data_IF_096954331111
#
_entry.id   IF_096954331111
#
_cell.length_a   1.000
_cell.length_b   1.000
_cell.length_c   1.000
_cell.angle_alpha   90.00
_cell.angle_beta   90.00
_cell.angle_gamma   90.00
#
_symmetry.space_group_name_H-M   'P 1'
#
loop_
_entity.id
_entity.type
_entity.pdbx_description
1 polymer ?
#
# COMPACT_ATOMS: atom_id res chain seq x y z
N UNK A 1 -30.44 7.57 43.53
CA UNK A 1 -30.82 8.49 43.25
C UNK A 1 -29.73 8.77 41.60
N UNK A 2 -29.10 8.44 40.90
CA UNK A 2 -27.98 8.33 39.98
C UNK A 2 -28.09 7.92 38.82
N UNK A 3 -28.87 8.52 37.86
CA UNK A 3 -29.42 8.40 36.60
C UNK A 3 -29.33 10.08 36.17
N UNK A 4 -28.12 10.24 35.56
CA UNK A 4 -28.16 11.75 34.74
C UNK A 4 -26.70 11.51 34.07
N UNK A 5 -26.97 12.02 32.91
CA UNK A 5 -26.05 11.88 32.08
C UNK A 5 -25.17 11.42 31.04
N UNK A 6 -26.11 10.27 30.69
CA UNK A 6 -25.21 8.82 29.35
C UNK A 6 -25.35 9.81 28.26
N UNK A 7 -26.44 10.55 28.02
CA UNK A 7 -26.44 10.89 26.72
C UNK A 7 -24.92 11.69 25.75
N UNK A 8 -24.44 12.88 26.67
CA UNK A 8 -24.15 13.26 25.99
C UNK A 8 -22.77 13.08 26.07
N UNK A 9 -22.00 11.90 26.95
CA UNK A 9 -20.89 11.10 26.60
C UNK A 9 -21.19 10.12 25.66
N UNK A 10 -22.51 9.84 25.65
CA UNK A 10 -22.11 8.61 23.97
C UNK A 10 -22.03 9.45 23.07
N UNK A 11 -22.96 10.40 22.41
CA UNK A 11 -22.73 11.39 21.51
C UNK A 11 -21.03 11.91 21.00
N UNK A 12 -20.71 12.68 22.31
CA UNK A 12 -19.13 12.96 22.02
C UNK A 12 -18.15 12.42 22.01
N UNK A 13 -18.29 10.35 22.22
CA UNK A 13 -18.00 9.19 21.50
C UNK A 13 -17.98 9.28 20.12
N UNK A 14 -19.28 8.76 19.82
CA UNK A 14 -19.53 8.50 18.30
C UNK A 14 -19.18 9.84 17.61
N UNK A 15 -18.85 10.96 17.64
CA UNK A 15 -18.37 12.12 16.85
C UNK A 15 -17.21 11.93 17.14
N UNK A 16 -16.16 11.76 18.05
CA UNK A 16 -14.83 11.07 17.62
C UNK A 16 -14.41 10.15 16.74
N UNK A 17 -14.95 9.14 17.29
CA UNK A 17 -15.50 7.86 16.45
C UNK A 17 -15.13 7.72 15.52
N UNK A 18 -16.70 8.42 14.36
CA UNK A 18 -16.56 8.82 13.39
C UNK A 18 -15.35 9.69 12.67
N UNK A 19 -15.10 10.56 13.11
CA UNK A 19 -14.35 11.30 12.89
C UNK A 19 -12.75 11.01 12.35
N UNK A 20 -12.67 9.71 13.12
CA UNK A 20 -11.50 8.91 13.25
C UNK A 20 -11.79 7.80 11.60
N UNK A 21 -12.54 7.25 11.90
CA UNK A 21 -13.02 6.22 11.05
C UNK A 21 -13.87 6.32 9.62
N UNK A 22 -14.19 7.36 9.43
CA UNK A 22 -14.78 8.28 7.93
C UNK A 22 -13.44 8.13 7.31
N UNK A 23 -12.81 9.29 7.92
CA UNK A 23 -11.24 9.24 6.56
C UNK A 23 -10.58 8.16 6.45
N UNK A 24 -10.33 7.39 7.29
CA UNK A 24 -9.61 6.39 6.91
C UNK A 24 -10.79 4.94 5.91
N UNK A 25 -12.09 5.04 6.35
CA UNK A 25 -12.62 3.73 5.45
C UNK A 25 -12.83 4.67 3.98
N UNK A 26 -12.82 6.48 3.91
CA UNK A 26 -12.72 6.91 2.78
C UNK A 26 -10.78 6.81 1.95
N UNK A 27 -10.15 7.06 3.30
CA UNK A 27 -9.09 6.43 1.99
C UNK A 27 -8.72 5.28 1.63
N UNK A 28 -9.11 4.02 2.70
CA UNK A 28 -9.49 2.43 1.64
C UNK A 28 -10.21 2.07 0.72
N UNK A 29 -11.45 2.78 0.47
CA UNK A 29 -12.48 2.71 -0.45
C UNK A 29 -11.62 3.49 -1.79
N UNK A 30 -10.95 4.85 -1.87
CA UNK A 30 -10.52 5.09 -2.55
C UNK A 30 -9.06 4.28 -3.04
N UNK A 31 -8.38 3.60 -1.99
CA UNK A 31 -7.13 2.50 -2.60
C UNK A 31 -7.50 1.39 -3.41
N UNK A 32 -8.98 0.73 -2.66
CA UNK A 32 -9.54 -0.51 -3.77
C UNK A 32 -9.85 0.17 -5.31
N UNK A 33 -10.77 1.41 -5.21
CA UNK A 33 -11.04 2.14 -6.60
C UNK A 33 -9.97 1.96 -7.64
N UNK A 34 -8.58 2.43 -6.97
CA UNK A 34 -7.50 2.18 -7.54
C UNK A 34 -7.10 1.20 -8.37
N UNK A 35 -7.21 0.27 -7.37
CA UNK A 35 -6.11 -1.30 -7.40
C UNK A 35 -7.51 -1.95 -8.39
N UNK A 36 -8.77 -1.93 -8.39
CA UNK A 36 -9.70 -2.34 -8.95
C UNK A 36 -9.67 -1.42 -10.96
N UNK A 37 -9.15 -0.12 -10.83
CA UNK A 37 -9.28 0.68 -12.53
C UNK A 37 -8.29 -0.05 -12.83
N UNK A 38 -6.67 0.11 -12.13
CA UNK A 38 -5.67 -0.84 -12.53
C UNK A 38 -5.87 -1.95 -13.09
N UNK A 39 -6.19 -3.30 -12.78
CA UNK A 39 -6.75 -4.23 -13.13
C UNK A 39 -7.85 -4.39 -14.10
N UNK A 40 -8.81 -3.34 -14.32
CA UNK A 40 -9.39 -3.16 -15.53
C UNK A 40 -8.49 -2.59 -16.89
N UNK A 41 -7.71 -1.75 -16.62
CA UNK A 41 -6.69 -1.26 -17.68
C UNK A 41 -5.53 -2.13 -18.31
N UNK A 42 -5.34 -2.84 -17.24
CA UNK A 42 -4.05 -4.06 -17.83
C UNK A 42 -5.30 -4.70 -18.50
N UNK A 43 -6.45 -5.13 -18.13
CA UNK A 43 -7.09 -6.28 -19.22
C UNK A 43 -7.55 -6.16 -20.11
N UNK A 44 -7.78 -4.78 -20.79
CA UNK A 44 -7.56 -4.28 -21.75
C UNK A 44 -6.60 -3.81 -22.86
N UNK A 45 -4.90 -4.47 -22.33
CA UNK A 45 -3.89 -4.21 -22.85
C UNK A 45 -3.48 -5.86 -23.79
N UNK A 46 -3.35 -6.58 -22.76
CA UNK A 46 -3.61 -8.08 -23.17
C UNK A 46 -3.75 -9.09 -21.95
N UNK A 47 -4.09 -10.23 -22.41
CA UNK A 47 -4.34 -11.60 -21.40
C UNK A 47 -3.33 -12.27 -20.45
N UNK A 48 -2.41 -12.05 -21.65
CA UNK A 48 -0.85 -13.00 -20.66
C UNK A 48 -0.27 -12.01 -19.85
N UNK A 49 0.11 -10.61 -20.13
CA UNK A 49 0.42 -9.67 -19.37
C UNK A 49 -0.70 -9.50 -17.97
N UNK A 50 -2.04 -9.80 -18.08
CA UNK A 50 -2.52 -9.23 -17.02
C UNK A 50 -2.37 -10.22 -15.76
N UNK A 51 -2.46 -12.09 -17.08
CA UNK A 51 -2.14 -12.98 -15.54
C UNK A 51 -0.60 -13.38 -15.44
N UNK A 52 0.70 -12.73 -15.64
CA UNK A 52 1.86 -12.24 -15.27
C UNK A 52 1.91 -11.48 -13.96
N UNK A 53 1.40 -10.07 -14.28
CA UNK A 53 1.02 -8.99 -13.26
C UNK A 53 0.16 -9.62 -12.24
N UNK A 54 -0.91 -10.45 -12.55
CA UNK A 54 -1.75 -10.84 -11.16
C UNK A 54 -0.77 -12.23 -10.59
N UNK A 55 0.07 -12.95 -11.03
CA UNK A 55 0.64 -13.88 -10.54
C UNK A 55 2.19 -13.30 -9.80
N UNK A 56 2.10 -12.33 -10.10
CA UNK A 56 4.25 -11.87 -9.85
C UNK A 56 3.03 -10.46 -8.55
N UNK A 57 2.20 -10.56 -8.55
CA UNK A 57 1.27 -9.14 -7.24
C UNK A 57 1.07 -10.49 -6.50
N UNK A 58 1.04 -11.70 -6.35
CA UNK A 58 1.12 -12.43 -5.66
C UNK A 58 2.11 -12.37 -3.98
N UNK A 59 3.49 -11.80 -4.63
CA UNK A 59 4.65 -11.65 -4.10
C UNK A 59 4.16 -10.31 -3.32
N UNK A 60 3.69 -9.38 -4.03
CA UNK A 60 3.60 -8.02 -3.26
C UNK A 60 2.18 -8.25 -2.38
N UNK A 61 1.39 -8.98 -2.46
CA UNK A 61 0.54 -9.51 -1.44
C UNK A 61 0.85 -10.11 0.17
N UNK A 62 2.06 -10.95 0.07
CA UNK A 62 2.63 -11.73 1.13
C UNK A 62 3.60 -10.06 1.80
N UNK A 63 3.87 -9.59 0.99
CA UNK A 63 4.97 -8.26 1.55
C UNK A 63 3.70 -7.84 2.37
N UNK A 64 2.34 -7.40 1.75
CA UNK A 64 1.36 -6.47 2.49
C UNK A 64 0.84 -7.29 3.73
N UNK A 65 1.00 -8.85 3.97
CA UNK A 65 0.57 -9.03 5.08
C UNK A 65 1.52 -9.27 5.95
N UNK A 66 2.77 -9.24 5.88
CA UNK A 66 4.27 -8.82 6.86
C UNK A 66 3.37 -7.29 7.32
N UNK A 67 3.78 -6.38 6.17
CA UNK A 67 3.09 -5.32 6.71
C UNK A 67 2.24 -4.86 7.68
N UNK A 68 1.35 -5.28 7.13
CA UNK A 68 -0.36 -5.71 7.92
C UNK A 68 -0.19 -6.08 9.18
N UNK A 69 0.22 -7.19 9.30
CA UNK A 69 0.98 -7.49 10.86
C UNK A 69 1.58 -6.69 11.53
N UNK A 70 2.82 -5.82 11.20
CA UNK A 70 3.97 -5.04 11.54
C UNK A 70 2.52 -3.66 12.07
N UNK A 71 1.91 -3.02 10.91
CA UNK A 71 1.39 -1.90 11.30
C UNK A 71 0.19 -2.29 12.56
N UNK A 72 -0.54 -3.23 12.03
CA UNK A 72 -1.42 -3.75 12.89
C UNK A 72 -1.00 -3.80 14.69
N UNK A 73 0.32 -4.17 15.03
CA UNK A 73 0.57 -4.56 15.99
C UNK A 73 1.34 -2.94 17.16
N UNK A 74 2.07 -2.75 16.29
CA UNK A 74 2.22 -0.86 15.72
C UNK A 74 0.87 -0.22 16.24
N UNK A 75 -0.25 -0.20 15.88
CA UNK A 75 -1.45 0.60 15.84
C UNK A 75 -1.77 0.24 17.37
N UNK A 76 -1.72 -0.77 17.92
CA UNK A 76 -2.29 -1.39 19.16
C UNK A 76 -1.36 -0.84 20.22
N UNK A 77 -0.17 -1.05 20.01
CA UNK A 77 0.95 -0.23 21.12
C UNK A 77 0.92 1.45 20.87
N UNK A 78 0.76 1.49 19.81
CA UNK A 78 0.97 3.59 19.68
C UNK A 78 -0.60 4.09 20.38
N UNK A 79 -1.75 3.16 20.32
CA UNK A 79 -2.87 3.90 21.18
C UNK A 79 -2.65 3.80 22.23
N UNK A 80 -2.37 2.71 23.00
CA UNK A 80 -2.15 2.58 24.38
C UNK A 80 -1.44 3.84 25.28
N UNK A 81 -0.03 4.27 24.25
CA UNK A 81 1.04 4.87 24.95
C UNK A 81 0.08 6.72 24.73
N UNK A 82 -0.69 6.63 23.46
CA UNK A 82 -0.95 7.80 23.36
C UNK A 82 -1.84 7.86 24.32
N UNK A 83 -2.59 7.16 24.20
CA UNK A 83 -3.99 7.57 25.52
C UNK A 83 -3.37 7.66 27.10
N UNK A 84 -1.97 7.27 27.21
CA UNK A 84 -1.16 7.85 28.53
C UNK A 84 -0.50 8.72 28.20
N UNK A 85 -0.39 9.43 27.41
CA UNK A 85 0.40 10.87 27.02
C UNK A 85 2.00 10.67 27.05
N UNK A 86 1.99 9.55 26.56
CA UNK A 86 3.43 9.35 26.71
C UNK A 86 4.30 8.98 25.81
N UNK A 87 4.51 10.61 24.60
CA UNK A 87 5.22 10.52 23.68
C UNK A 87 6.31 9.74 23.46
N UNK A 88 7.15 9.83 24.06
CA UNK A 88 8.61 9.27 24.39
C UNK A 88 8.58 7.91 23.96
N UNK A 89 7.99 7.08 24.39
CA UNK A 89 7.47 5.53 24.10
C UNK A 89 6.86 5.88 22.69
N UNK A 90 6.07 6.38 22.42
CA UNK A 90 5.59 6.60 20.97
C UNK A 90 6.95 6.55 19.88
N UNK A 91 7.54 7.58 19.82
CA UNK A 91 9.01 7.67 19.04
C UNK A 91 10.27 6.85 19.30
N UNK A 92 10.35 5.69 20.18
CA UNK A 92 11.09 4.37 20.69
C UNK A 92 10.29 3.56 19.57
N UNK A 93 9.01 3.11 20.22
CA UNK A 93 8.07 2.50 19.01
C UNK A 93 8.12 2.31 17.71
N UNK A 94 8.51 3.82 17.31
CA UNK A 94 8.56 4.02 15.70
C UNK A 94 10.04 3.91 14.82
N UNK A 95 10.91 4.25 16.24
CA UNK A 95 12.34 4.39 15.28
C UNK A 95 12.63 2.23 15.22
N UNK A 96 11.67 1.74 16.39
CA UNK A 96 11.86 0.19 16.11
C UNK A 96 11.38 -0.71 15.49
N UNK A 97 10.11 -0.22 15.13
CA UNK A 97 9.33 -0.33 13.67
C UNK A 97 9.96 -0.37 12.33
N UNK A 98 10.37 0.94 12.37
CA UNK A 98 10.86 1.32 11.20
C UNK A 98 12.20 0.75 10.75
N UNK A 99 12.90 0.42 11.98
CA UNK A 99 13.84 -0.39 11.58
C UNK A 99 13.39 -1.93 11.05
N UNK A 100 12.60 -2.41 11.31
CA UNK A 100 12.20 -4.16 11.18
C UNK A 100 10.89 -3.97 9.88
N UNK A 101 10.75 -3.02 9.97
CA UNK A 101 10.22 -2.61 8.21
C UNK A 101 10.73 -2.58 7.24
N UNK A 102 12.06 -1.86 7.41
CA UNK A 102 13.12 -1.85 6.35
C UNK A 102 13.84 -2.80 6.05
N UNK A 103 13.91 -3.19 6.86
CA UNK A 103 14.61 -5.13 7.41
C UNK A 103 13.61 -5.81 6.44
N UNK A 104 12.35 -5.93 6.61
CA UNK A 104 11.57 -6.78 5.93
C UNK A 104 11.00 -6.31 4.49
N UNK A 105 10.89 -4.94 4.01
CA UNK A 105 11.24 -4.55 2.62
C UNK A 105 12.63 -4.55 2.49
N UNK A 106 13.62 -4.49 2.80
CA UNK A 106 15.05 -5.28 2.06
C UNK A 106 14.92 -6.19 1.59
N UNK A 107 14.40 -7.15 2.25
CA UNK A 107 15.09 -8.69 1.78
C UNK A 107 13.85 -8.75 1.14
N UNK A 108 12.38 -8.56 1.00
CA UNK A 108 11.57 -8.39 -0.83
C UNK A 108 12.29 -7.66 -1.62
N UNK A 109 12.95 -6.38 -1.32
CA UNK A 109 13.53 -5.93 -2.64
C UNK A 109 14.49 -6.59 -3.46
N UNK A 110 15.78 -7.24 -2.28
CA UNK A 110 16.68 -8.17 -2.82
C UNK A 110 16.01 -9.80 -3.43
N UNK A 111 15.25 -10.12 -2.80
CA UNK A 111 14.30 -11.14 -3.70
C UNK A 111 13.67 -10.90 -4.54
N UNK A 112 13.36 -9.70 -4.92
CA UNK A 112 12.42 -9.51 -6.02
C UNK A 112 13.53 -8.95 -7.11
N UNK A 113 14.48 -8.40 -6.79
CA UNK A 113 15.37 -7.75 -7.80
C UNK A 113 16.42 -8.93 -8.41
N UNK A 114 17.23 -10.04 -7.32
CA UNK A 114 18.00 -10.53 -7.58
C UNK A 114 17.88 -12.01 -8.21
N UNK A 115 16.54 -12.37 -7.25
CA UNK A 115 15.68 -13.87 -7.75
C UNK A 115 14.47 -14.21 -8.47
N UNK A 116 14.02 -12.81 -9.09
CA UNK A 116 12.63 -12.44 -9.53
C UNK A 116 12.36 -13.70 -10.56
N UNK A 117 12.99 -14.83 -11.20
CA UNK A 117 12.78 -15.83 -11.78
C UNK A 117 12.50 -16.96 -11.13
N UNK A 118 13.08 -17.28 -10.32
CA UNK A 118 12.65 -18.18 -8.65
C UNK A 118 11.55 -18.23 -8.23
N UNK A 119 11.35 -16.84 -8.30
CA UNK A 119 10.28 -16.23 -7.77
C UNK A 119 8.69 -16.81 -8.03
N UNK A 120 8.67 -16.44 -9.37
CA UNK A 120 7.67 -16.86 -10.85
C UNK A 120 7.25 -18.07 -10.52
N UNK A 121 8.56 -18.99 -10.81
CA UNK A 121 8.27 -20.33 -10.80
C UNK A 121 8.16 -21.21 -9.70
N UNK A 122 7.65 -20.46 -8.81
CA UNK A 122 6.63 -21.09 -7.70
C UNK A 122 5.09 -20.83 -7.90
N UNK A 123 4.98 -20.16 -8.92
CA UNK A 123 3.44 -19.85 -9.39
C UNK A 123 3.23 -20.34 -10.72
N UNK A 124 4.01 -20.19 -11.76
CA UNK A 124 3.69 -20.83 -13.11
C UNK A 124 4.99 -21.38 -13.34
N UNK A 125 4.62 -22.48 -14.39
CA UNK A 125 5.73 -23.09 -15.29
C UNK A 125 6.36 -22.25 -16.78
N UNK A 126 4.93 -21.64 -16.67
CA UNK A 126 4.55 -21.22 -18.25
C UNK A 126 5.65 -19.95 -18.71
N UNK A 127 6.76 -20.07 -20.11
CA UNK A 127 7.86 -19.16 -20.00
C UNK A 127 7.54 -17.75 -20.05
N UNK A 128 6.19 -17.73 -20.72
CA UNK A 128 6.22 -16.21 -21.33
C UNK A 128 5.27 -15.62 -20.04
N UNK A 129 5.08 -16.07 -18.95
CA UNK A 129 4.29 -15.39 -17.92
C UNK A 129 5.58 -15.26 -16.87
N UNK A 130 6.42 -16.20 -17.07
CA UNK A 130 7.74 -15.78 -16.02
C UNK A 130 8.28 -14.43 -16.35
N UNK A 131 8.68 -14.43 -18.16
CA UNK A 131 9.45 -13.20 -18.61
C UNK A 131 8.43 -11.80 -18.19
N UNK A 132 7.62 -11.74 -18.34
CA UNK A 132 6.35 -10.91 -18.11
C UNK A 132 6.42 -10.41 -16.51
N UNK A 133 6.59 -11.08 -15.76
CA UNK A 133 6.53 -11.14 -14.37
C UNK A 133 7.61 -11.02 -13.74
N UNK A 134 8.94 -11.31 -13.97
CA UNK A 134 10.16 -10.86 -13.96
C UNK A 134 10.70 -9.97 -14.29
N UNK A 135 9.93 -9.16 -15.34
CA UNK A 135 10.66 -7.55 -15.56
C UNK A 135 9.00 -6.79 -14.90
N UNK A 136 8.01 -7.42 -14.01
CA UNK A 136 7.32 -6.17 -13.62
C UNK A 136 8.13 -6.10 -12.07
N UNK A 137 8.54 -7.59 -11.62
CA UNK A 137 8.54 -7.64 -10.08
C UNK A 137 9.87 -6.82 -10.31
N UNK A 138 11.45 -6.80 -11.02
CA UNK A 138 11.98 -5.92 -10.79
C UNK A 138 11.90 -4.54 -10.87
N UNK A 139 10.73 -4.29 -11.95
CA UNK A 139 10.15 -2.51 -11.74
C UNK A 139 9.95 -2.17 -9.82
N UNK A 140 8.86 -3.15 -9.80
CA UNK A 140 8.05 -2.97 -8.10
C UNK A 140 9.12 -3.20 -7.04
N UNK A 141 10.53 -4.08 -7.14
CA UNK A 141 10.88 -4.28 -6.38
C UNK A 141 11.31 -3.21 -5.75
N UNK A 142 11.93 -1.97 -6.23
CA UNK A 142 11.87 -0.61 -5.64
C UNK A 142 11.22 0.03 -4.69
N UNK A 143 10.02 -0.39 -5.06
CA UNK A 143 8.85 0.66 -4.58
C UNK A 143 8.59 -0.59 -2.82
N UNK A 144 9.12 -1.35 -2.91
CA UNK A 144 8.88 -2.36 -1.50
C UNK A 144 9.28 -1.03 -0.50
N UNK A 145 10.86 -0.64 -0.32
CA UNK A 145 11.74 0.09 0.35
C UNK A 145 10.41 1.37 1.09
N UNK A 146 9.72 2.13 -0.23
CA UNK A 146 9.40 3.12 0.09
C UNK A 146 8.46 2.92 0.74
N UNK A 147 7.52 2.11 0.06
CA UNK A 147 5.89 1.09 1.09
C UNK A 147 5.99 1.05 2.43
N UNK A 148 7.24 0.27 2.46
CA UNK A 148 7.57 -0.26 4.16
C UNK A 148 7.82 1.21 4.74
N UNK A 149 7.96 2.03 4.75
CA UNK A 149 8.82 3.27 5.28
C UNK A 149 7.45 4.40 5.40
N UNK A 150 6.32 4.23 4.13
CA UNK A 150 5.01 5.13 4.45
C UNK A 150 4.25 4.81 4.95
N UNK A 151 4.32 3.37 5.02
CA UNK A 151 3.28 2.27 5.64
C UNK A 151 3.14 2.63 6.88
N UNK A 152 4.19 2.47 7.54
CA UNK A 152 4.55 2.62 8.85
C UNK A 152 3.73 4.04 9.90
N UNK A 153 5.12 4.95 8.31
CA UNK A 153 4.56 6.45 9.29
C UNK A 153 3.15 6.84 8.85
N UNK A 154 2.65 6.51 8.10
CA UNK A 154 1.21 6.85 8.10
C UNK A 154 0.15 5.96 8.84
N UNK A 155 0.66 5.09 9.43
CA UNK A 155 0.15 4.17 10.79
C UNK A 155 0.18 4.85 12.02
N UNK A 156 1.78 5.01 12.36
CA UNK A 156 1.94 6.09 13.71
C UNK A 156 1.26 7.41 13.43
N UNK A 157 0.80 8.01 12.12
CA UNK A 157 0.31 9.48 12.47
C UNK A 157 -1.08 8.94 12.25
N UNK A 158 -1.99 7.79 11.88
CA UNK A 158 -2.96 7.54 12.48
C UNK A 158 -3.51 7.35 13.46
N UNK A 159 -2.69 6.79 14.25
CA UNK A 159 -2.61 6.53 15.54
C UNK A 159 -2.52 7.72 16.53
N UNK A 160 -1.73 8.96 16.43
CA UNK A 160 -1.34 9.91 17.04
C UNK A 160 -2.33 10.83 16.96
N UNK A 161 -3.74 10.39 16.31
CA UNK A 161 -4.63 11.55 16.70
C UNK A 161 -4.28 12.30 15.31
N UNK A 162 -3.47 12.45 14.44
CA UNK A 162 -3.61 13.22 12.94
C UNK A 162 -4.23 12.49 11.65
N UNK A 163 -4.91 11.31 12.12
CA UNK A 163 -5.89 10.69 11.22
C UNK A 163 -5.99 11.60 9.42
N UNK A 164 -6.96 12.33 9.97
CA UNK A 164 -7.28 13.66 8.76
C UNK A 164 -5.72 13.96 8.16
N UNK A 165 -5.02 13.84 8.79
CA UNK A 165 -3.46 14.09 7.75
C UNK A 165 -3.05 13.37 6.84
N UNK A 166 -2.98 12.13 7.93
CA UNK A 166 -2.88 10.71 7.01
C UNK A 166 -3.76 10.35 5.90
N UNK A 167 -5.08 10.83 6.27
CA UNK A 167 -6.01 10.75 4.98
C UNK A 167 -5.54 11.61 3.54
N UNK A 168 -5.54 12.92 3.79
CA UNK A 168 -5.41 13.69 3.27
C UNK A 168 -3.91 13.19 2.06
N UNK A 169 -2.64 12.96 2.59
CA UNK A 169 -1.46 12.31 2.59
C UNK A 169 -1.83 10.90 1.58
N UNK A 170 -2.49 10.33 1.77
CA UNK A 170 -3.28 9.35 1.21
C UNK A 170 -3.48 9.19 -0.21
N UNK A 171 -4.74 9.92 0.26
CA UNK A 171 -5.66 10.36 -1.03
C UNK A 171 -4.94 11.36 -2.43
N UNK A 172 -3.75 12.21 -1.92
CA UNK A 172 -2.79 12.86 -2.36
C UNK A 172 -2.11 11.72 -3.63
N UNK A 173 -1.39 11.02 -3.06
CA UNK A 173 -0.87 9.79 -3.21
C UNK A 173 -1.59 8.75 -4.41
N UNK A 174 -2.89 8.54 -3.97
CA UNK A 174 -4.26 7.75 -4.97
C UNK A 174 -4.25 9.26 -6.33
N UNK A 175 -4.12 10.12 -5.97
CA UNK A 175 -4.92 11.35 -7.28
C UNK A 175 -3.75 11.16 -8.09
N UNK A 176 -2.09 11.45 -7.62
CA UNK A 176 -0.65 11.45 -8.16
C UNK A 176 -1.06 10.39 -8.83
N UNK A 177 -1.32 8.76 -8.49
CA UNK A 177 -0.84 7.80 -9.22
C UNK A 177 -2.11 7.48 -9.86
N UNK A 178 -3.57 7.83 -10.04
CA UNK A 178 -4.65 7.88 -10.60
C UNK A 178 -3.75 8.67 -12.09
N UNK A 179 -3.42 10.30 -12.06
CA UNK A 179 -2.88 10.97 -13.04
C UNK A 179 -1.90 10.25 -13.87
N UNK A 180 -0.68 9.78 -12.96
CA UNK A 180 0.03 9.16 -14.02
C UNK A 180 0.03 7.74 -14.59
N UNK A 181 -1.22 7.21 -13.97
CA UNK A 181 -1.90 6.14 -14.78
C UNK A 181 -2.11 6.67 -16.05
N UNK A 182 -3.11 7.23 -15.83
CA UNK A 182 -3.76 8.14 -17.50
C UNK A 182 -2.62 8.53 -18.03
N UNK A 183 -1.75 9.34 -17.55
CA UNK A 183 -1.08 9.99 -18.50
C UNK A 183 0.33 9.06 -19.40
N UNK A 184 0.43 8.12 -18.76
CA UNK A 184 1.27 7.30 -19.10
C UNK A 184 0.73 6.02 -20.21
N UNK A 185 -0.60 5.66 -19.76
CA UNK A 185 -1.60 4.33 -20.55
C UNK A 185 -2.05 5.14 -21.78
N UNK A 186 -2.40 6.79 -21.72
CA UNK A 186 -3.01 7.44 -22.82
C UNK A 186 -2.06 8.55 -23.72
N UNK A 187 -0.98 8.32 -23.52
CA UNK A 187 0.60 9.13 -23.80
C UNK A 187 0.06 10.85 -23.63
N UNK A 188 -0.98 11.01 -22.84
CA UNK A 188 -1.08 12.77 -22.77
C UNK A 188 0.28 12.97 -21.64
N UNK A 189 0.82 14.06 -22.52
CA UNK A 189 2.17 14.75 -21.93
C UNK A 189 3.43 13.74 -22.26
N UNK A 190 3.72 14.11 -23.45
CA UNK A 190 5.55 14.20 -24.25
C UNK A 190 5.89 12.34 -23.81
N UNK A 191 5.13 11.61 -23.31
CA UNK A 191 5.61 10.42 -23.27
C UNK A 191 4.82 9.25 -24.04
N UNK A 192 6.01 8.63 -24.54
CA UNK A 192 5.24 7.44 -25.84
C UNK A 192 4.64 6.54 -25.18
N UNK A 193 3.33 6.42 -25.83
CA UNK A 193 2.38 5.42 -24.81
C UNK A 193 3.28 4.13 -24.54
N UNK A 194 3.24 3.94 -23.99
CA UNK A 194 3.77 2.71 -22.88
C UNK A 194 3.56 0.97 -23.85
N UNK A 195 2.43 1.26 -24.49
CA UNK A 195 1.82 0.11 -25.21
C UNK A 195 2.49 -0.11 -26.49
N UNK A 196 3.37 0.66 -27.05
CA UNK A 196 4.26 0.61 -28.43
C UNK A 196 4.94 -0.50 -27.80
N UNK A 197 5.52 0.04 -26.70
CA UNK A 197 7.23 -0.78 -26.18
C UNK A 197 6.45 -2.66 -26.13
N UNK A 198 5.51 -2.47 -24.93
CA UNK A 198 5.08 -3.73 -25.35
C UNK A 198 4.64 -5.08 -26.22
N UNK A 199 3.93 -3.83 -26.97
CA UNK A 199 3.64 -5.02 -28.48
C UNK A 199 4.70 -4.90 -29.42
N UNK A 200 5.86 -4.57 -29.36
CA UNK A 200 6.92 -4.40 -30.00
C UNK A 200 8.20 -5.55 -29.93
N UNK A 201 7.87 -5.83 -28.34
CA UNK A 201 8.84 -7.13 -27.54
C UNK A 201 7.92 -7.99 -27.75
N UNK A 202 6.86 -8.71 -28.65
CA UNK A 202 6.55 -9.73 -28.30
C UNK A 202 6.35 -10.59 -30.09
N UNK A 203 6.96 -9.67 -30.90
CA UNK A 203 7.23 -9.94 -31.94
C UNK A 203 8.55 -10.59 -32.29
#
# INVERSE_FOLDING_TARGET
>A
MIYKDTGGKHTAFYHRLCSLVLPIAFQQFMLAAVSASDALMLGFVNQDSLSAVSLAGQITFVFNLFMGGLTMGTSILAAQYYGRGDMNSIEKIFAYVTKVSFLISAIFFLASFFVPEQLMRIFTQESQLIDGGVTYLRIVAVSYVFTGISQIYLCVLKNTGYAVKSMVIGSASVMINIFLNIALIFGFLFFPAMEMCIRDRMR
#
